data_IF_261339438706
#
_entry.id   IF_261339438706
#
_cell.length_a   1.000
_cell.length_b   1.000
_cell.length_c   1.000
_cell.angle_alpha   90.00
_cell.angle_beta   90.00
_cell.angle_gamma   90.00
#
_symmetry.space_group_name_H-M   'P 1'
#
loop_
_entity.id
_entity.type
_entity.pdbx_description
1 polymer ?
#
# COMPACT_ATOMS: atom_id res chain seq x y z
N UNK A 1 -67.85 -9.40 49.34
CA UNK A 1 -67.71 -10.42 49.03
C UNK A 1 -67.18 -9.97 47.34
N UNK A 2 -67.95 -8.47 47.16
CA UNK A 2 -67.78 -7.98 45.61
C UNK A 2 -66.63 -7.37 45.42
N UNK A 3 -66.53 -6.31 46.59
CA UNK A 3 -65.18 -5.40 46.17
C UNK A 3 -63.90 -6.23 46.09
N UNK A 4 -63.46 -7.51 46.76
CA UNK A 4 -62.49 -8.02 46.88
C UNK A 4 -61.93 -8.66 45.67
N UNK A 5 -62.97 -8.79 44.85
CA UNK A 5 -63.22 -9.61 43.45
C UNK A 5 -62.99 -8.44 42.12
N UNK A 6 -63.38 -7.17 42.60
CA UNK A 6 -62.85 -5.94 41.81
C UNK A 6 -61.47 -5.51 41.84
N UNK A 7 -61.04 -6.11 43.19
CA UNK A 7 -59.84 -5.28 43.76
C UNK A 7 -58.82 -6.37 42.67
N UNK A 8 -59.00 -7.40 43.35
CA UNK A 8 -57.95 -8.94 42.59
C UNK A 8 -58.14 -8.85 40.73
N UNK A 9 -59.06 -8.32 40.34
CA UNK A 9 -59.22 -7.93 38.90
C UNK A 9 -58.81 -6.91 38.48
N UNK A 10 -58.58 -5.76 38.59
CA UNK A 10 -57.43 -5.05 39.08
C UNK A 10 -55.91 -5.07 38.78
N UNK A 11 -55.50 -5.58 40.27
CA UNK A 11 -54.40 -6.13 40.06
C UNK A 11 -53.61 -7.10 38.71
N UNK A 12 -54.33 -8.08 38.45
CA UNK A 12 -55.04 -9.24 37.47
C UNK A 12 -54.24 -8.18 36.11
N UNK A 13 -54.94 -7.12 35.95
CA UNK A 13 -54.99 -6.27 34.71
C UNK A 13 -53.49 -6.00 34.76
N UNK A 14 -53.18 -4.82 36.06
CA UNK A 14 -52.37 -4.34 35.97
C UNK A 14 -51.14 -4.94 35.68
N UNK A 15 -51.02 -6.06 35.89
CA UNK A 15 -50.02 -6.98 36.22
C UNK A 15 -49.83 -7.37 34.60
N UNK A 16 -50.65 -7.95 34.11
CA UNK A 16 -50.64 -8.26 32.51
C UNK A 16 -50.31 -6.99 31.72
N UNK A 17 -50.73 -5.69 31.99
CA UNK A 17 -50.52 -4.65 31.10
C UNK A 17 -48.89 -4.66 31.33
N UNK A 18 -48.38 -4.76 32.68
CA UNK A 18 -47.25 -4.66 32.87
C UNK A 18 -45.98 -5.44 31.96
N UNK A 19 -46.80 -7.07 32.17
CA UNK A 19 -45.90 -7.70 31.83
C UNK A 19 -45.76 -7.62 30.37
N UNK A 20 -47.22 -7.31 29.46
CA UNK A 20 -47.02 -6.95 27.79
C UNK A 20 -46.22 -5.84 27.68
N UNK A 21 -46.28 -4.58 28.56
CA UNK A 21 -45.23 -3.53 28.46
C UNK A 21 -43.95 -4.40 28.27
N UNK A 22 -43.51 -4.94 29.21
CA UNK A 22 -42.09 -5.58 29.14
C UNK A 22 -42.05 -6.12 28.17
N UNK A 23 -42.92 -7.49 27.92
CA UNK A 23 -42.58 -7.99 26.20
C UNK A 23 -42.13 -6.96 25.22
N UNK A 24 -43.35 -5.61 25.29
CA UNK A 24 -43.27 -5.23 24.05
C UNK A 24 -41.92 -4.44 23.91
N UNK A 25 -41.24 -3.79 25.10
CA UNK A 25 -39.81 -3.07 25.56
C UNK A 25 -38.70 -4.06 25.11
N UNK A 26 -38.96 -5.25 25.54
CA UNK A 26 -37.95 -6.46 24.96
C UNK A 26 -37.81 -6.94 23.65
N UNK A 27 -39.32 -6.61 22.70
CA UNK A 27 -39.48 -7.32 21.80
C UNK A 27 -39.03 -5.72 20.51
N UNK A 28 -39.15 -4.95 21.32
CA UNK A 28 -38.68 -3.64 20.54
C UNK A 28 -37.53 -2.93 20.61
N UNK A 29 -36.63 -3.65 21.59
CA UNK A 29 -35.15 -4.04 21.85
C UNK A 29 -34.41 -4.52 20.76
N UNK A 30 -34.90 -4.92 19.77
CA UNK A 30 -33.84 -5.33 18.90
C UNK A 30 -32.83 -4.33 18.88
N UNK A 31 -31.93 -3.97 19.19
CA UNK A 31 -30.45 -4.04 18.93
C UNK A 31 -30.36 -3.66 17.05
N UNK A 32 -30.86 -2.93 16.85
CA UNK A 32 -29.96 -2.70 15.01
C UNK A 32 -28.70 -3.60 14.93
N UNK A 33 -28.29 -4.45 15.41
CA UNK A 33 -26.95 -4.88 15.12
C UNK A 33 -25.93 -4.06 14.18
N UNK A 34 -25.30 -3.32 14.24
CA UNK A 34 -24.71 -2.36 13.74
C UNK A 34 -23.58 -3.30 12.17
N UNK A 35 -24.15 -3.73 11.44
CA UNK A 35 -23.91 -4.38 10.32
C UNK A 35 -22.28 -2.88 8.97
N UNK A 36 -21.50 -3.53 9.51
CA UNK A 36 -20.47 -2.69 8.25
C UNK A 36 -20.38 -2.70 6.93
N UNK A 37 -20.56 -1.67 6.54
CA UNK A 37 -20.11 -1.87 5.06
C UNK A 37 -19.36 -2.46 4.60
N UNK A 38 -19.36 -3.83 4.16
CA UNK A 38 -18.36 -4.81 3.52
C UNK A 38 -17.75 -4.18 1.65
N UNK A 39 -16.99 -4.16 2.02
CA UNK A 39 -16.01 -3.48 0.62
C UNK A 39 -15.89 -4.81 -0.06
N UNK A 40 -15.14 -5.88 0.54
CA UNK A 40 -14.78 -6.74 -0.05
C UNK A 40 -14.84 -7.99 0.79
N UNK A 41 -14.59 -9.50 0.40
CA UNK A 41 -14.75 -10.64 1.50
C UNK A 41 -13.61 -10.97 0.55
N UNK A 42 -12.43 -12.04 1.44
CA UNK A 42 -11.31 -12.30 1.11
C UNK A 42 -11.64 -13.67 1.17
N UNK A 43 -10.68 -14.59 0.37
CA UNK A 43 -11.01 -16.01 0.09
C UNK A 43 -11.04 -16.75 1.02
N UNK A 44 -10.80 -16.54 2.40
CA UNK A 44 -10.65 -17.28 3.70
C UNK A 44 -12.26 -16.86 4.38
N UNK A 45 -12.99 -16.12 3.33
CA UNK A 45 -14.30 -15.54 4.02
C UNK A 45 -14.57 -14.55 5.25
N UNK A 46 -13.13 -13.95 5.54
CA UNK A 46 -13.23 -12.48 6.23
C UNK A 46 -13.55 -11.10 5.57
N UNK A 47 -13.78 -10.50 6.12
CA UNK A 47 -14.51 -9.26 5.27
C UNK A 47 -13.79 -8.18 5.56
N UNK A 48 -13.68 -6.83 4.05
CA UNK A 48 -12.83 -5.44 4.83
C UNK A 48 -13.74 -4.46 5.30
N UNK A 49 -13.50 -3.81 6.40
CA UNK A 49 -14.53 -2.89 6.64
C UNK A 49 -13.91 -1.20 5.80
N UNK A 50 -12.91 -1.60 5.22
CA UNK A 50 -12.49 -0.21 4.47
C UNK A 50 -11.66 1.15 5.85
N UNK A 51 -10.26 1.34 5.60
CA UNK A 51 -9.92 2.44 6.45
C UNK A 51 -10.53 3.73 6.81
N UNK A 52 -11.67 4.19 6.14
CA UNK A 52 -12.71 5.20 6.58
C UNK A 52 -13.13 4.72 7.96
N UNK A 53 -13.37 3.58 8.28
CA UNK A 53 -14.19 2.65 9.56
C UNK A 53 -13.56 3.12 10.50
N UNK A 54 -12.20 3.10 10.38
CA UNK A 54 -11.26 3.17 11.24
C UNK A 54 -10.96 4.74 12.47
N UNK A 55 -11.75 5.71 11.49
CA UNK A 55 -11.49 7.20 11.84
C UNK A 55 -12.04 7.37 13.44
N UNK A 56 -13.24 6.87 13.60
CA UNK A 56 -13.76 7.27 14.77
C UNK A 56 -13.15 7.05 15.85
N UNK A 57 -12.06 5.73 15.97
CA UNK A 57 -11.38 5.10 16.98
C UNK A 57 -9.97 5.57 16.80
N UNK A 58 -9.99 5.57 15.70
CA UNK A 58 -8.20 6.04 16.07
C UNK A 58 -7.86 6.72 14.65
N UNK A 59 -8.37 8.16 15.13
CA UNK A 59 -8.26 9.21 14.24
C UNK A 59 -6.70 9.98 14.36
N UNK A 60 -6.09 9.99 14.98
CA UNK A 60 -4.65 10.27 14.91
C UNK A 60 -3.83 9.77 14.17
N UNK A 61 -3.85 8.04 14.20
CA UNK A 61 -3.52 7.15 13.03
C UNK A 61 -3.69 7.88 11.95
N UNK A 62 -4.59 7.49 11.93
CA UNK A 62 -5.26 7.43 10.43
C UNK A 62 -4.96 8.79 9.71
N UNK A 63 -4.78 9.93 10.77
CA UNK A 63 -4.42 11.47 10.09
C UNK A 63 -3.15 11.57 9.65
N UNK A 64 -2.71 10.29 10.53
CA UNK A 64 -0.57 10.63 10.27
C UNK A 64 -0.31 9.45 8.98
N UNK A 65 -1.22 8.04 8.72
CA UNK A 65 -0.99 7.26 7.81
C UNK A 65 -1.39 7.88 6.34
N UNK A 66 -2.11 8.59 6.11
CA UNK A 66 -2.90 9.29 4.89
C UNK A 66 -1.32 10.17 4.36
N UNK A 67 -1.19 10.33 4.92
CA UNK A 67 0.44 11.29 4.61
C UNK A 67 1.32 10.37 4.24
N UNK A 68 1.55 8.75 4.34
CA UNK A 68 2.23 8.31 3.79
C UNK A 68 2.69 7.63 2.43
N UNK A 69 3.84 7.04 1.92
CA UNK A 69 3.56 6.34 0.92
C UNK A 69 2.87 5.82 0.78
N UNK A 70 2.63 5.10 1.87
CA UNK A 70 2.14 3.22 1.83
C UNK A 70 0.13 3.71 1.15
N UNK A 71 -0.15 4.78 1.58
CA UNK A 71 -1.19 5.06 1.81
C UNK A 71 -1.81 5.81 0.19
N UNK A 72 -0.74 6.83 -0.29
CA UNK A 72 -0.81 7.42 -1.52
C UNK A 72 -0.21 5.99 -2.58
N UNK A 73 0.02 4.98 -2.50
CA UNK A 73 0.60 3.99 -3.41
C UNK A 73 -0.05 3.99 -4.50
N UNK A 74 -1.48 3.90 -4.67
CA UNK A 74 -2.37 3.69 -5.88
C UNK A 74 -3.72 4.64 -5.02
N UNK A 75 -4.40 5.27 -6.06
CA UNK A 75 -5.89 5.90 -5.43
C UNK A 75 -6.72 5.75 -7.02
N UNK A 76 -8.14 6.31 -7.31
CA UNK A 76 -8.90 6.37 -8.39
C UNK A 76 -8.12 7.80 -8.90
N UNK A 77 -8.34 7.83 -9.82
CA UNK A 77 -7.82 8.75 -10.54
C UNK A 77 -8.67 9.97 -10.99
N UNK A 78 -8.24 11.13 -10.30
CA UNK A 78 -8.75 12.33 -10.59
C UNK A 78 -8.30 13.89 -9.79
N UNK A 79 -8.49 14.84 -9.67
CA UNK A 79 -7.82 16.09 -9.89
C UNK A 79 -7.18 15.96 -9.02
N UNK A 80 -7.24 15.43 -7.59
CA UNK A 80 -6.27 15.62 -6.43
C UNK A 80 -5.28 14.46 -6.38
N UNK A 81 -5.25 13.38 -7.23
CA UNK A 81 -4.41 12.42 -6.93
C UNK A 81 -3.73 12.00 -7.83
N UNK A 82 -3.71 12.66 -9.23
CA UNK A 82 -2.74 13.17 -10.44
C UNK A 82 -2.02 13.89 -10.45
N UNK A 83 -0.99 13.91 -10.06
CA UNK A 83 0.85 14.66 -9.99
C UNK A 83 0.78 15.30 -11.31
N UNK A 84 0.23 15.05 -12.49
CA UNK A 84 0.32 15.07 -13.52
C UNK A 84 0.19 16.76 -14.06
N UNK A 85 0.41 17.50 -14.84
CA UNK A 85 0.27 18.38 -15.45
C UNK A 85 -1.02 18.53 -16.52
N UNK A 86 -2.00 18.87 -16.88
CA UNK A 86 -2.55 18.97 -17.81
C UNK A 86 -2.98 20.51 -18.35
N UNK A 87 -2.25 21.19 -18.08
CA UNK A 87 -1.89 22.34 -18.47
C UNK A 87 -1.23 22.69 -19.83
N UNK A 88 -1.69 23.66 -20.75
CA UNK A 88 -1.07 23.18 -22.42
C UNK A 88 0.32 23.65 -22.22
N UNK A 89 1.09 23.18 -22.91
CA UNK A 89 2.60 23.16 -23.22
C UNK A 89 3.51 22.12 -22.36
N UNK A 90 2.56 21.86 -20.79
CA UNK A 90 3.05 20.49 -19.45
C UNK A 90 2.13 19.65 -19.99
N UNK A 91 1.22 19.38 -20.79
CA UNK A 91 0.54 18.11 -21.11
C UNK A 91 0.66 17.19 -21.74
N UNK A 92 1.91 17.40 -22.34
CA UNK A 92 2.74 16.94 -23.76
C UNK A 92 3.51 16.22 -23.29
N UNK A 93 4.03 14.94 -23.73
CA UNK A 93 4.81 13.94 -23.95
C UNK A 93 4.99 13.64 -25.74
N UNK A 94 6.18 14.43 -26.08
CA UNK A 94 6.91 13.96 -27.62
C UNK A 94 7.64 13.22 -27.83
N UNK A 95 7.25 12.11 -29.02
CA UNK A 95 8.39 11.23 -29.02
C UNK A 95 8.96 11.26 -30.37
N UNK A 96 9.68 10.44 -30.67
CA UNK A 96 9.86 10.24 -32.42
C UNK A 96 8.99 9.63 -32.92
N UNK A 97 8.36 9.20 -33.07
CA UNK A 97 6.97 8.41 -33.84
C UNK A 97 5.52 8.71 -33.35
N UNK A 98 5.78 9.21 -31.72
CA UNK A 98 3.90 9.15 -31.74
C UNK A 98 4.30 10.65 -30.21
N UNK A 99 3.03 10.92 -30.57
CA UNK A 99 2.90 12.00 -29.28
C UNK A 99 1.46 11.61 -28.67
N UNK A 100 2.02 11.85 -27.31
CA UNK A 100 0.72 11.80 -26.25
C UNK A 100 0.45 13.68 -25.64
N UNK A 101 -0.51 13.36 -25.55
CA UNK A 101 -1.19 14.84 -25.13
C UNK A 101 -2.27 14.30 -23.95
N UNK A 102 -1.90 14.63 -22.79
CA UNK A 102 -3.18 14.76 -21.23
C UNK A 102 -3.99 15.88 -21.45
N UNK A 103 -5.17 15.59 -21.73
CA UNK A 103 -6.22 16.10 -21.36
C UNK A 103 -6.97 16.09 -20.84
N UNK A 104 -7.98 17.25 -20.19
CA UNK A 104 -9.25 17.19 -19.46
C UNK A 104 -10.61 17.41 -20.49
N UNK A 105 -11.43 16.18 -20.19
CA UNK A 105 -12.86 16.47 -20.49
C UNK A 105 -13.52 16.03 -19.49
N UNK A 106 -14.65 16.64 -19.73
CA UNK A 106 -16.39 15.86 -18.53
C UNK A 106 -15.67 15.95 -17.46
N UNK A 107 -14.90 16.85 -17.12
CA UNK A 107 -13.88 16.59 -15.29
C UNK A 107 -13.03 15.20 -15.17
N UNK A 108 -12.63 14.21 -16.62
CA UNK A 108 -12.23 12.77 -16.60
C UNK A 108 -11.02 13.20 -17.38
N UNK A 109 -10.11 12.58 -17.12
CA UNK A 109 -8.69 13.01 -17.50
C UNK A 109 -8.03 11.65 -18.62
N UNK A 110 -7.44 11.99 -19.61
CA UNK A 110 -7.57 11.02 -20.76
C UNK A 110 -6.30 11.49 -21.19
N UNK A 111 -5.32 10.18 -21.75
CA UNK A 111 -4.03 10.05 -22.84
C UNK A 111 -4.74 10.21 -24.09
N UNK A 112 -4.68 11.08 -25.41
CA UNK A 112 -4.75 11.16 -26.14
C UNK A 112 -3.59 10.93 -27.31
N UNK A 113 -3.64 10.39 -28.29
CA UNK A 113 -2.26 9.49 -29.07
C UNK A 113 -2.53 9.86 -30.53
N UNK A 114 -1.30 10.47 -30.98
CA UNK A 114 -1.09 10.69 -32.42
C UNK A 114 0.57 10.30 -32.95
N UNK A 115 -0.06 9.27 -33.74
CA UNK A 115 1.33 8.38 -34.46
C UNK A 115 1.58 9.69 -35.61
N UNK A 116 2.95 10.18 -35.43
CA UNK A 116 3.60 10.77 -36.59
C UNK A 116 3.70 9.87 -37.83
N UNK A 117 3.51 10.60 -38.99
CA UNK A 117 3.42 10.28 -40.63
C UNK A 117 2.71 8.87 -40.54
N UNK A 118 1.39 8.67 -39.74
CA UNK A 118 0.29 7.83 -40.06
C UNK A 118 -0.89 8.07 -39.57
N UNK A 119 -1.83 8.30 -40.50
CA UNK A 119 -3.26 8.62 -40.32
C UNK A 119 -3.88 7.55 -39.25
N UNK A 120 -3.65 7.26 -38.40
CA UNK A 120 -4.51 6.05 -37.43
C UNK A 120 -5.49 6.92 -36.31
N UNK A 121 -6.70 6.91 -36.41
CA UNK A 121 -7.64 7.10 -35.26
C UNK A 121 -7.49 6.00 -34.12
N UNK A 122 -6.76 6.84 -33.06
CA UNK A 122 -6.61 6.33 -31.58
C UNK A 122 -7.61 6.84 -30.53
N UNK A 123 -8.46 6.16 -30.29
CA UNK A 123 -9.50 6.41 -29.14
C UNK A 123 -9.01 7.12 -27.53
N UNK A 124 -9.01 8.04 -27.67
CA UNK A 124 -8.19 8.63 -25.78
C UNK A 124 -8.95 7.43 -24.74
N UNK A 125 -7.38 6.97 -23.84
CA UNK A 125 -7.52 6.33 -23.15
C UNK A 125 -7.75 7.30 -21.83
N UNK A 126 -8.86 6.67 -21.05
CA UNK A 126 -9.47 7.36 -20.15
C UNK A 126 -7.78 7.04 -18.76
N UNK A 127 -7.19 7.91 -18.26
CA UNK A 127 -7.03 7.82 -16.29
C UNK A 127 -8.05 7.52 -15.33
N UNK A 128 -7.89 5.88 -15.05
CA UNK A 128 -8.96 5.09 -14.57
C UNK A 128 -8.30 5.22 -12.86
N UNK A 129 -7.00 4.80 -13.05
CA UNK A 129 -6.55 4.34 -11.68
C UNK A 129 -5.06 4.83 -11.72
N UNK A 130 -4.32 5.77 -10.40
CA UNK A 130 -2.45 5.62 -10.62
C UNK A 130 -2.35 5.31 -9.36
N UNK A 131 -1.02 4.61 -9.89
CA UNK A 131 -0.09 3.39 -9.53
C UNK A 131 1.09 4.05 -9.12
N UNK A 132 1.71 4.38 -7.76
CA UNK A 132 2.74 5.46 -7.29
C UNK A 132 2.44 6.15 -6.01
N UNK A 133 2.88 6.70 -5.15
CA UNK A 133 3.03 7.60 -4.56
C UNK A 133 3.65 8.63 -5.05
N UNK A 134 4.15 9.35 -5.96
CA UNK A 134 4.47 10.60 -6.44
C UNK A 134 5.23 10.87 -5.91
N UNK A 135 6.46 10.21 -4.90
CA UNK A 135 7.33 10.69 -4.48
C UNK A 135 8.65 10.29 -5.45
N UNK A 136 8.71 9.77 -6.86
CA UNK A 136 9.30 9.46 -7.60
C UNK A 136 8.80 9.53 -8.88
N UNK A 137 7.05 9.09 -8.94
CA UNK A 137 6.81 9.29 -9.94
C UNK A 137 5.11 8.49 -10.13
N UNK A 138 4.05 8.31 -10.81
CA UNK A 138 3.01 8.11 -11.02
C UNK A 138 3.09 7.24 -12.80
N UNK A 139 2.54 6.12 -12.36
CA UNK A 139 1.82 5.64 -13.95
C UNK A 139 0.18 5.05 -13.35
N UNK A 140 -0.13 5.17 -14.70
CA UNK A 140 -1.53 5.02 -14.92
C UNK A 140 -2.02 4.10 -15.50
N UNK A 141 -3.30 3.84 -14.83
CA UNK A 141 -4.15 2.67 -15.41
C UNK A 141 -5.81 2.86 -16.07
N UNK A 142 -6.07 2.24 -16.85
CA UNK A 142 -6.96 2.42 -18.23
C UNK A 142 -8.21 0.96 -18.02
N UNK A 143 -9.08 1.01 -17.52
CA UNK A 143 -10.02 -0.33 -17.77
C UNK A 143 -10.61 -0.66 -19.39
N UNK A 144 -10.81 -1.88 -19.89
CA UNK A 144 -11.45 -2.26 -20.83
C UNK A 144 -12.67 -3.56 -20.54
N UNK A 145 -13.35 -3.44 -20.30
CA UNK A 145 -14.76 -4.01 -19.68
C UNK A 145 -13.81 -4.54 -18.15
N UNK A 146 -13.41 -5.81 -17.92
CA UNK A 146 -13.04 -5.91 -16.59
C UNK A 146 -11.64 -6.25 -16.50
N UNK A 147 -10.84 -6.14 -17.84
CA UNK A 147 -9.38 -5.99 -18.20
C UNK A 147 -8.42 -4.45 -17.74
N UNK A 148 -7.76 -5.04 -16.99
CA UNK A 148 -6.89 -3.64 -16.47
C UNK A 148 -5.50 -3.32 -17.38
N UNK A 149 -5.56 -1.85 -17.78
CA UNK A 149 -4.25 -2.08 -18.66
C UNK A 149 -3.25 -1.12 -18.43
N UNK A 150 -2.21 -0.83 -18.49
CA UNK A 150 -0.81 0.49 -18.13
C UNK A 150 -0.51 1.33 -19.70
N UNK A 151 -1.25 2.67 -18.95
CA UNK A 151 -1.47 3.18 -20.23
C UNK A 151 0.70 3.62 -20.50
N UNK A 152 0.80 4.75 -21.52
CA UNK A 152 2.13 4.54 -22.09
C UNK A 152 2.76 5.53 -21.43
N UNK A 153 2.08 6.59 -20.56
CA UNK A 153 2.89 7.44 -20.20
C UNK A 153 2.61 7.75 -18.32
N UNK A 154 3.58 8.19 -17.80
CA UNK A 154 3.95 8.02 -16.90
C UNK A 154 3.89 9.91 -16.12
N UNK A 155 3.63 10.05 -15.10
CA UNK A 155 4.73 11.46 -14.76
C UNK A 155 5.72 11.14 -13.32
N UNK A 156 7.23 11.82 -14.05
CA UNK A 156 8.07 11.56 -13.18
C UNK A 156 8.14 12.93 -12.45
N UNK A 157 8.40 12.44 -11.10
CA UNK A 157 7.85 14.01 -10.15
C UNK A 157 9.44 14.76 -10.31
N UNK A 158 10.60 14.19 -9.86
CA UNK A 158 11.64 14.79 -9.85
C UNK A 158 11.83 15.75 -11.18
N UNK A 159 11.73 15.74 -12.37
CA UNK A 159 11.68 16.65 -13.54
C UNK A 159 10.34 17.31 -13.71
N UNK A 160 9.18 17.36 -12.78
CA UNK A 160 7.60 17.52 -12.83
C UNK A 160 7.40 17.44 -14.34
N UNK A 161 7.84 16.24 -15.28
CA UNK A 161 7.28 16.05 -16.44
C UNK A 161 6.85 14.57 -16.86
N UNK A 162 6.12 14.78 -17.75
CA UNK A 162 5.32 13.37 -18.55
C UNK A 162 6.91 12.77 -19.08
N UNK A 163 6.57 10.64 -19.29
CA UNK A 163 7.69 10.41 -18.93
C UNK A 163 7.22 9.23 -19.79
N UNK A 164 7.97 8.10 -20.69
CA UNK A 164 7.38 6.70 -20.89
C UNK A 164 7.17 6.12 -19.67
N UNK A 165 6.29 5.47 -19.41
CA UNK A 165 5.83 4.44 -18.55
C UNK A 165 7.31 3.56 -18.60
N UNK A 166 7.58 2.86 -17.92
CA UNK A 166 8.85 2.06 -17.36
C UNK A 166 8.56 0.77 -18.40
N UNK A 167 9.97 0.50 -19.54
CA UNK A 167 9.40 -0.50 -20.55
C UNK A 167 8.78 -0.33 -21.57
N UNK A 168 7.95 0.71 -21.45
CA UNK A 168 7.39 0.62 -23.15
C UNK A 168 8.16 1.32 -24.18
N UNK A 169 8.44 1.02 -25.40
CA UNK A 169 9.04 1.41 -26.71
C UNK A 169 8.72 3.33 -26.76
N UNK A 170 9.34 3.67 -27.70
CA UNK A 170 9.10 5.08 -27.93
C UNK A 170 8.48 5.24 -29.39
N UNK A 171 7.38 4.34 -29.61
CA UNK A 171 6.44 4.38 -30.25
C UNK A 171 4.97 3.99 -29.87
N UNK A 172 3.88 3.86 -30.62
CA UNK A 172 2.65 3.62 -30.34
C UNK A 172 2.49 2.12 -30.35
N UNK A 173 2.54 1.46 -28.72
CA UNK A 173 2.72 0.32 -28.45
C UNK A 173 1.08 -0.51 -28.44
N UNK A 174 0.98 -1.91 -27.95
CA UNK A 174 -0.47 -2.06 -27.62
C UNK A 174 -0.82 -1.89 -26.23
N UNK A 175 -2.21 -1.98 -25.85
CA UNK A 175 -1.89 -1.86 -24.08
C UNK A 175 -1.23 -3.30 -23.43
N UNK A 176 -0.52 -2.72 -22.07
CA UNK A 176 0.09 -3.55 -21.23
C UNK A 176 -0.62 -4.10 -20.62
N UNK A 177 -1.09 -4.97 -19.97
CA UNK A 177 -1.99 -5.76 -19.17
C UNK A 177 -1.21 -5.25 -17.77
N UNK A 178 -2.16 -4.89 -17.14
CA UNK A 178 -1.51 -4.12 -15.54
C UNK A 178 -2.19 -5.26 -14.91
N UNK A 179 -1.17 -6.60 -14.26
CA UNK A 179 -1.14 -7.78 -13.73
C UNK A 179 -1.29 -7.41 -11.94
N UNK A 180 -1.92 -8.64 -11.25
CA UNK A 180 -2.16 -8.76 -9.83
C UNK A 180 -0.17 -8.46 -9.35
N UNK A 181 0.45 -8.85 -10.28
CA UNK A 181 2.12 -8.23 -9.63
C UNK A 181 2.28 -7.08 -9.47
N UNK A 182 1.51 -5.90 -10.10
CA UNK A 182 1.64 -4.59 -9.85
C UNK A 182 0.80 -4.28 -8.46
N UNK A 183 -0.05 -4.81 -8.92
CA UNK A 183 -1.08 -4.43 -7.59
C UNK A 183 -1.09 -5.21 -6.46
N UNK A 184 -0.66 -6.11 -5.48
CA UNK A 184 -0.04 -6.74 -4.99
C UNK A 184 0.86 -5.89 -3.91
N UNK A 185 1.38 -5.34 -4.28
CA UNK A 185 2.09 -3.85 -3.60
C UNK A 185 1.52 -2.55 -3.26
N UNK A 186 0.74 -2.05 -4.47
CA UNK A 186 0.25 -1.11 -4.22
C UNK A 186 -1.27 -0.94 -3.85
N UNK A 187 -1.55 -1.91 -3.70
CA UNK A 187 -3.50 -1.84 -3.36
C UNK A 187 -3.23 -2.58 -2.08
N UNK A 188 -4.39 -2.56 -1.17
CA UNK A 188 -4.85 -3.66 -0.08
C UNK A 188 -5.01 -4.66 -0.47
N UNK A 189 -6.38 -4.77 -1.35
CA UNK A 189 -7.03 -5.85 -2.37
C UNK A 189 -7.38 -5.69 -3.57
N UNK A 190 -7.30 -6.49 -4.39
CA UNK A 190 -8.29 -6.48 -5.68
C UNK A 190 -8.70 -7.87 -5.90
N UNK A 191 -9.74 -8.05 -6.08
CA UNK A 191 -10.50 -9.00 -6.57
C UNK A 191 -10.63 -9.58 -7.97
N UNK A 192 -9.94 -10.73 -8.16
CA UNK A 192 -9.48 -11.52 -9.66
C UNK A 192 -11.16 -11.84 -9.92
N UNK A 193 -10.89 -11.66 -11.47
CA UNK A 193 -12.95 -12.13 -11.66
C UNK A 193 -12.34 -13.94 -11.88
N UNK A 194 -11.26 -14.57 -11.63
CA UNK A 194 -10.62 -15.82 -11.91
C UNK A 194 -10.23 -16.08 -11.01
N UNK A 195 -10.78 -17.40 -9.72
CA UNK A 195 -10.12 -17.57 -8.45
C UNK A 195 -8.58 -18.31 -9.10
N UNK A 196 -7.67 -18.14 -8.34
CA UNK A 196 -6.10 -18.23 -8.78
C UNK A 196 -5.58 -18.35 -9.58
N UNK A 197 -6.15 -16.70 -10.14
CA UNK A 197 -5.58 -16.22 -11.85
C UNK A 197 -4.50 -14.65 -11.29
N UNK A 198 -3.67 -14.75 -12.10
CA UNK A 198 -2.30 -14.38 -12.15
C UNK A 198 -2.39 -13.19 -13.37
N UNK A 199 -3.76 -12.72 -13.71
CA UNK A 199 -3.82 -12.02 -14.78
C UNK A 199 -4.50 -10.47 -14.56
N UNK A 200 -5.35 -9.99 -15.50
CA UNK A 200 -5.20 -8.54 -15.53
C UNK A 200 -6.61 -8.12 -15.23
N UNK A 201 -7.60 -8.96 -15.05
CA UNK A 201 -9.20 -9.56 -14.83
C UNK A 201 -9.46 -9.22 -13.54
N UNK A 202 -9.84 -7.90 -13.11
CA UNK A 202 -10.61 -7.55 -11.65
C UNK A 202 -12.36 -7.11 -11.56
N UNK A 203 -12.82 -7.71 -10.59
CA UNK A 203 -14.49 -6.61 -10.21
C UNK A 203 -13.84 -5.16 -9.96
N UNK A 204 -14.35 -4.46 -10.69
CA UNK A 204 -13.75 -2.90 -10.36
C UNK A 204 -14.49 -2.40 -9.34
N UNK A 205 -15.25 -2.56 -9.17
CA UNK A 205 -15.70 -1.97 -7.92
C UNK A 205 -15.34 -3.00 -6.36
N UNK A 206 -14.33 -3.84 -6.75
CA UNK A 206 -14.06 -4.51 -5.47
C UNK A 206 -12.18 -4.41 -5.43
N UNK A 207 -12.04 -3.04 -5.28
CA UNK A 207 -10.52 -2.83 -4.99
C UNK A 207 -10.41 -1.88 -4.31
N UNK A 208 -9.53 -2.37 -3.51
CA UNK A 208 -8.92 -1.55 -2.11
C UNK A 208 -7.58 -0.44 -2.30
N UNK A 209 -7.73 0.93 -2.51
CA UNK A 209 -6.49 1.53 -3.03
C UNK A 209 -5.71 1.49 -2.25
N UNK A 210 -4.32 2.45 -2.52
CA UNK A 210 -3.09 2.30 -1.23
C UNK A 210 -2.82 1.02 -0.86
N UNK A 211 -1.57 1.07 0.47
CA UNK A 211 -2.01 0.11 0.87
C UNK A 211 -2.20 0.84 2.27
N UNK A 212 -3.85 0.37 3.08
CA UNK A 212 -4.55 1.01 4.25
C UNK A 212 -4.16 0.05 5.26
N UNK A 213 -4.54 0.21 6.74
CA UNK A 213 -4.94 -0.71 7.71
C UNK A 213 -4.93 -1.86 7.58
N UNK A 214 -6.00 -2.06 6.89
CA UNK A 214 -6.31 -3.74 6.37
C UNK A 214 -5.33 -4.84 5.91
N UNK A 215 -4.55 -4.34 4.97
CA UNK A 215 -3.05 -4.58 4.25
C UNK A 215 -1.93 -4.69 5.07
N UNK A 216 -2.03 -4.49 6.46
CA UNK A 216 -1.08 -5.22 7.39
C UNK A 216 -2.16 -5.79 8.73
N UNK A 217 -3.17 -5.08 8.97
CA UNK A 217 -4.08 -5.96 10.13
C UNK A 217 -5.78 -6.93 9.51
N UNK A 218 -5.39 -7.28 8.58
CA UNK A 218 -6.21 -7.76 7.96
C UNK A 218 -7.41 -7.75 8.16
N UNK A 219 -8.30 -8.08 6.72
CA UNK A 219 -9.68 -7.56 7.11
C UNK A 219 -10.13 -7.53 8.43
N UNK A 220 -11.27 -6.35 8.82
CA UNK A 220 -11.44 -5.78 10.01
C UNK A 220 -12.70 -6.11 10.27
N UNK A 221 -13.59 -6.21 9.74
CA UNK A 221 -14.74 -5.61 9.74
C UNK A 221 -15.73 -5.81 11.05
N UNK A 222 -15.39 -7.25 11.65
CA UNK A 222 -15.73 -8.10 12.89
C UNK A 222 -15.25 -7.17 13.83
N UNK A 223 -13.93 -6.73 14.39
CA UNK A 223 -13.42 -5.53 15.06
C UNK A 223 -14.06 -4.68 15.11
N UNK A 224 -14.51 -3.97 13.77
CA UNK A 224 -15.26 -2.71 13.46
C UNK A 224 -16.68 -2.86 14.43
N UNK A 225 -17.58 -4.23 14.00
CA UNK A 225 -18.79 -3.94 14.46
C UNK A 225 -18.73 -4.54 15.92
N UNK A 226 -17.72 -5.69 16.50
CA UNK A 226 -17.97 -5.58 17.92
C UNK A 226 -17.33 -3.84 18.98
N UNK A 227 -17.01 -3.10 18.43
CA UNK A 227 -16.76 -2.26 19.39
C UNK A 227 -17.33 -0.76 18.78
N UNK A 228 -18.23 -0.77 18.03
CA UNK A 228 -18.95 -0.22 17.37
C UNK A 228 -20.43 -0.69 18.58
N UNK A 229 -20.78 -1.68 18.43
CA UNK A 229 -21.65 -2.44 19.48
C UNK A 229 -21.36 -2.20 21.20
N UNK A 230 -20.18 -2.49 21.30
CA UNK A 230 -19.24 -1.86 22.79
C UNK A 230 -18.49 -0.92 22.96
N UNK A 231 -18.84 0.19 23.10
CA UNK A 231 -17.76 1.17 23.00
C UNK A 231 -17.11 1.49 24.38
N UNK A 232 -17.36 0.75 25.49
CA UNK A 232 -16.39 1.07 26.40
C UNK A 232 -15.53 -0.33 26.89
N UNK A 233 -15.90 -1.28 25.80
CA UNK A 233 -14.67 -2.07 25.93
C UNK A 233 -13.15 -1.79 25.03
N UNK A 234 -12.60 -0.85 25.39
CA UNK A 234 -10.86 -1.09 24.98
C UNK A 234 -10.20 -2.34 24.71
N UNK A 235 -9.94 -3.10 25.34
CA UNK A 235 -9.84 -4.47 24.55
C UNK A 235 -9.95 -4.73 23.19
N UNK A 236 -9.02 -4.86 22.55
CA UNK A 236 -8.73 -5.27 21.33
C UNK A 236 -9.51 -6.93 20.85
N UNK A 237 -10.50 -6.35 20.22
CA UNK A 237 -11.37 -8.04 19.74
C UNK A 237 -11.47 -8.23 18.02
N UNK A 238 -11.44 -9.27 18.18
CA UNK A 238 -11.27 -9.98 16.52
C UNK A 238 -10.22 -9.06 15.38
N UNK A 239 -9.12 -8.79 16.39
CA UNK A 239 -8.24 -8.67 15.37
C UNK A 239 -6.83 -8.77 15.92
N UNK A 240 -6.09 -9.02 14.90
CA UNK A 240 -4.52 -9.70 15.14
C UNK A 240 -3.90 -8.84 16.10
N UNK A 241 -3.27 -9.28 17.17
CA UNK A 241 -2.27 -8.77 17.89
C UNK A 241 -1.07 -8.84 17.22
N UNK A 242 -0.27 -7.84 15.70
CA UNK A 242 0.52 -8.33 16.08
C UNK A 242 2.22 -7.89 16.11
N UNK A 243 1.93 -7.55 18.29
CA UNK A 243 2.92 -7.96 18.79
C UNK A 243 3.74 -9.14 19.10
N UNK A 244 2.42 -10.15 19.28
CA UNK A 244 2.27 -11.51 19.48
C UNK A 244 3.11 -12.46 18.52
N UNK A 245 3.12 -11.87 17.37
CA UNK A 245 3.65 -12.44 16.43
C UNK A 245 5.43 -12.88 16.48
N UNK A 246 5.40 -13.96 15.86
CA UNK A 246 7.41 -14.17 15.76
C UNK A 246 7.53 -12.98 14.85
N UNK A 247 9.16 -12.84 15.07
CA UNK A 247 9.97 -12.21 14.24
C UNK A 247 9.83 -12.36 12.75
N UNK A 248 10.18 -13.49 12.10
CA UNK A 248 9.82 -13.95 11.06
C UNK A 248 8.14 -13.41 10.47
N UNK A 249 7.33 -13.75 11.29
CA UNK A 249 5.35 -13.33 10.68
C UNK A 249 5.40 -11.67 10.71
N UNK A 250 6.41 -11.01 11.52
CA UNK A 250 6.28 -9.08 11.39
C UNK A 250 6.99 -8.98 10.38
N UNK A 251 8.24 -9.76 10.16
CA UNK A 251 8.81 -9.37 8.87
C UNK A 251 8.04 -9.60 7.59
N UNK A 252 7.38 -10.79 7.42
CA UNK A 252 6.62 -11.61 6.41
C UNK A 252 5.36 -9.82 5.82
N UNK A 253 4.84 -9.57 6.70
CA UNK A 253 4.23 -8.19 6.54
C UNK A 253 4.46 -7.17 5.75
N UNK A 254 5.68 -7.14 5.98
CA UNK A 254 6.60 -5.98 5.01
C UNK A 254 7.21 -6.87 3.66
N UNK A 255 7.33 -8.43 3.97
CA UNK A 255 7.93 -8.89 2.80
C UNK A 255 7.11 -9.32 1.80
N UNK A 256 6.33 -9.26 1.74
CA UNK A 256 4.82 -9.25 1.02
C UNK A 256 5.13 -8.18 -0.22
N UNK A 257 5.82 -6.90 0.18
CA UNK A 257 6.44 -6.35 -1.06
C UNK A 257 7.43 -5.61 -0.93
N UNK A 258 7.91 -5.51 -0.44
CA UNK A 258 9.58 -5.34 -0.11
C UNK A 258 10.91 -6.56 0.29
N UNK A 259 10.47 -7.52 -0.34
CA UNK A 259 11.09 -8.43 -0.65
C UNK A 259 11.94 -9.27 -1.85
N UNK A 260 11.74 -7.97 -3.07
CA UNK A 260 12.12 -8.12 -4.48
C UNK A 260 10.74 -8.30 -5.35
N UNK A 261 10.47 -9.14 -6.55
CA UNK A 261 9.58 -9.79 -7.51
C UNK A 261 8.39 -10.34 -6.65
N UNK A 262 8.92 -11.63 -6.08
CA UNK A 262 8.07 -12.56 -5.83
C UNK A 262 7.38 -13.47 -7.02
N UNK A 263 7.96 -13.98 -7.88
CA UNK A 263 7.13 -13.48 -9.18
C UNK A 263 6.15 -15.28 -9.42
N UNK A 264 6.57 -15.91 -7.82
CA UNK A 264 6.36 -17.37 -8.02
C UNK A 264 4.83 -17.48 -6.86
N UNK A 265 3.63 -17.90 -7.50
CA UNK A 265 2.73 -18.01 -6.15
C UNK A 265 2.83 -19.47 -6.22
N UNK A 266 2.41 -19.72 -5.17
CA UNK A 266 2.40 -21.03 -4.29
C UNK A 266 1.25 -22.07 -3.83
N UNK A 267 0.35 -20.57 -3.74
CA UNK A 267 -1.16 -20.70 -2.72
C UNK A 267 -1.82 -19.93 -3.11
N UNK A 268 -2.93 -20.23 -3.55
CA UNK A 268 -4.17 -18.90 -4.20
C UNK A 268 -4.00 -18.36 -5.08
N UNK A 269 -3.42 -16.74 -4.85
CA UNK A 269 -3.45 -15.97 -5.43
C UNK A 269 -2.52 -15.07 -4.86
N UNK A 270 -2.15 -13.48 -5.47
CA UNK A 270 -1.34 -12.21 -5.02
C UNK A 270 -1.91 -11.50 -3.55
N UNK A 271 -3.27 -12.02 -3.72
CA UNK A 271 -4.04 -10.98 -2.11
C UNK A 271 -3.95 -12.28 -1.18
N UNK A 272 -4.03 -13.46 -1.56
CA UNK A 272 -3.94 -14.88 -0.13
C UNK A 272 -3.52 -14.27 1.27
N UNK A 273 -2.33 -14.04 1.31
CA UNK A 273 -1.62 -13.71 2.59
C UNK A 273 -2.35 -13.03 3.38
N UNK A 274 -1.89 -13.77 4.40
CA UNK A 274 -2.60 -12.93 5.36
C UNK A 274 -1.42 -12.97 6.73
N UNK A 275 -1.70 -11.16 7.28
CA UNK A 275 -0.81 -11.42 8.58
C UNK A 275 -0.70 -12.19 9.68
N UNK A 276 0.27 -13.16 10.29
CA UNK A 276 0.03 -14.37 11.08
C UNK A 276 0.63 -15.41 9.96
N UNK A 277 0.43 -15.18 8.79
CA UNK A 277 1.05 -16.75 8.25
C UNK A 277 2.43 -16.56 8.02
N UNK A 278 2.70 -17.81 7.34
CA UNK A 278 4.35 -17.58 6.52
C UNK A 278 3.74 -17.40 5.20
N UNK A 279 5.16 -16.11 4.75
CA UNK A 279 4.95 -15.69 3.42
C UNK A 279 5.36 -16.54 2.21
N UNK A 280 6.11 -17.74 3.02
CA UNK A 280 7.16 -17.94 2.05
C UNK A 280 6.12 -19.50 1.38
N UNK A 281 4.75 -19.73 2.49
CA UNK A 281 4.02 -20.66 1.87
C UNK A 281 3.24 -20.61 1.01
N UNK A 282 3.08 -18.90 1.00
CA UNK A 282 2.34 -18.29 -0.46
C UNK A 282 2.86 -17.90 -1.51
N UNK A 283 3.77 -17.37 -1.24
CA UNK A 283 4.70 -17.10 -2.97
C UNK A 283 6.47 -16.62 -2.65
N UNK A 284 7.13 -17.10 -3.66
CA UNK A 284 8.31 -17.23 -3.40
C UNK A 284 8.93 -16.30 -4.83
N UNK A 285 10.48 -15.67 -4.48
CA UNK A 285 11.11 -15.28 -5.54
C UNK A 285 11.76 -16.72 -6.22
N UNK A 286 11.92 -16.47 -7.61
CA UNK A 286 12.12 -17.88 -8.54
C UNK A 286 13.68 -17.92 -8.02
N UNK A 287 15.34 -17.10 -8.14
CA UNK A 287 15.88 -17.20 -7.65
C UNK A 287 16.24 -17.26 -6.28
N UNK A 288 16.39 -18.69 -5.60
CA UNK A 288 16.51 -18.40 -3.95
C UNK A 288 18.55 -18.49 -3.93
N UNK A 289 19.07 -18.08 -5.54
CA UNK A 289 20.66 -18.15 -5.85
C UNK A 289 21.25 -17.01 -6.27
N UNK A 290 20.55 -15.36 -6.14
CA UNK A 290 21.20 -14.53 -6.41
C UNK A 290 22.32 -14.02 -4.96
N UNK A 291 23.66 -14.14 -5.55
CA UNK A 291 24.64 -13.80 -4.36
C UNK A 291 24.11 -12.47 -3.99
N UNK A 292 24.80 -12.11 -2.63
CA UNK A 292 24.22 -11.01 -2.11
C UNK A 292 24.75 -10.00 -2.75
N UNK A 293 25.05 -9.78 -3.71
CA UNK A 293 25.70 -8.68 -4.51
C UNK A 293 24.70 -8.46 -5.76
N UNK A 294 24.24 -9.17 -5.84
CA UNK A 294 23.01 -8.92 -7.35
C UNK A 294 21.49 -8.54 -6.43
N UNK A 295 21.23 -8.22 -5.47
CA UNK A 295 19.95 -7.78 -4.75
C UNK A 295 19.98 -6.19 -5.55
N UNK A 296 18.79 -5.83 -5.94
CA UNK A 296 18.40 -4.60 -6.63
C UNK A 296 17.97 -4.09 -5.34
N UNK A 297 18.09 -2.81 -5.14
CA UNK A 297 17.86 -2.14 -3.69
C UNK A 297 16.57 -1.30 -4.09
N UNK A 298 16.01 -1.98 -5.48
CA UNK A 298 14.08 -1.83 -5.80
C UNK A 298 13.45 -2.74 -4.88
N UNK A 299 12.40 -2.24 -3.96
CA UNK A 299 11.57 -3.42 -3.51
C UNK A 299 12.21 -4.54 -2.72
N UNK A 300 13.30 -4.63 -2.72
CA UNK A 300 14.34 -5.54 -2.09
C UNK A 300 14.45 -5.19 -0.32
N UNK A 301 14.27 -4.30 0.27
CA UNK A 301 14.60 -3.81 1.25
C UNK A 301 14.37 -5.01 2.22
N UNK A 302 13.89 -5.65 2.45
CA UNK A 302 13.46 -7.31 3.50
C UNK A 302 15.36 -7.48 3.01
N UNK A 303 15.61 -8.03 1.73
CA UNK A 303 16.67 -9.26 1.29
C UNK A 303 17.80 -8.77 1.86
N UNK A 304 18.00 -7.34 1.86
CA UNK A 304 19.53 -6.45 1.69
C UNK A 304 19.69 -5.93 3.44
N UNK A 305 18.04 -6.39 4.26
CA UNK A 305 18.58 -6.20 5.66
C UNK A 305 18.80 -7.56 6.41
N UNK A 306 18.35 -8.63 5.99
CA UNK A 306 18.22 -9.70 6.27
C UNK A 306 19.91 -10.38 5.84
N UNK A 307 20.50 -9.75 4.96
CA UNK A 307 21.92 -9.70 4.65
C UNK A 307 22.77 -8.75 5.50
N UNK A 308 22.50 -8.15 5.86
CA UNK A 308 23.15 -7.25 7.11
C UNK A 308 23.55 -8.21 8.28
N UNK A 309 24.94 -7.14 8.92
CA UNK A 309 25.57 -8.21 10.13
C UNK A 309 25.02 -8.18 11.18
N UNK A 310 24.40 -6.20 11.60
CA UNK A 310 23.65 -6.10 12.52
C UNK A 310 22.30 -7.17 12.45
N UNK A 311 21.92 -6.97 11.83
CA UNK A 311 20.46 -8.08 11.42
C UNK A 311 20.82 -9.38 12.44
N UNK A 312 21.21 -10.17 11.35
CA UNK A 312 22.08 -11.43 11.95
C UNK A 312 22.76 -11.78 13.40
N UNK A 313 22.71 -10.29 13.84
CA UNK A 313 23.67 -10.13 14.97
C UNK A 313 22.60 -10.26 16.31
N UNK A 314 21.17 -9.52 15.78
CA UNK A 314 20.39 -8.88 16.65
C UNK A 314 19.22 -9.99 16.24
N UNK A 315 18.60 -10.46 17.53
CA UNK A 315 16.97 -11.48 17.19
C UNK A 315 16.04 -10.79 17.54
N UNK A 316 15.68 -9.35 17.47
CA UNK A 316 14.75 -8.67 17.97
C UNK A 316 14.44 -7.70 16.39
N UNK A 317 15.84 -7.43 15.78
CA UNK A 317 15.58 -6.18 14.90
C UNK A 317 14.58 -6.78 13.67
N UNK A 318 13.79 -5.89 13.49
CA UNK A 318 12.64 -5.84 12.35
C UNK A 318 12.47 -4.58 11.74
N UNK A 319 11.51 -4.35 10.41
CA UNK A 319 11.16 -3.45 10.24
C UNK A 319 10.96 -2.01 10.87
N UNK A 320 10.15 -2.16 11.88
CA UNK A 320 9.42 -1.30 12.61
C UNK A 320 10.26 -0.92 14.07
N UNK A 321 11.39 -1.83 14.36
CA UNK A 321 12.40 -0.93 15.00
C UNK A 321 12.84 -0.10 14.28
N UNK A 322 12.93 0.32 13.36
CA UNK A 322 13.45 1.30 12.88
C UNK A 322 12.43 2.50 12.22
N UNK A 323 11.48 1.89 11.67
CA UNK A 323 10.55 2.62 10.94
C UNK A 323 8.92 2.98 11.63
N UNK A 324 8.34 3.90 11.24
CA UNK A 324 6.98 3.89 11.43
C UNK A 324 5.75 3.93 10.74
N UNK A 325 5.22 2.86 10.67
CA UNK A 325 4.42 2.43 9.24
C UNK A 325 3.34 3.47 9.27
N UNK A 326 3.02 3.83 10.25
CA UNK A 326 1.99 4.93 10.16
C UNK A 326 2.25 6.61 10.11
N UNK A 327 3.42 6.73 9.60
CA UNK A 327 4.25 8.08 9.79
C UNK A 327 5.01 8.46 8.43
N UNK A 328 4.76 9.38 8.03
CA UNK A 328 5.75 10.02 6.89
C UNK A 328 7.10 10.56 8.39
N UNK A 329 8.15 9.49 7.58
CA UNK A 329 9.74 10.16 8.55
C UNK A 329 10.73 10.20 7.45
N UNK A 330 10.01 10.56 6.38
CA UNK A 330 11.04 10.98 5.17
C UNK A 330 11.77 12.60 5.16
N UNK A 331 13.60 12.48 5.18
CA UNK A 331 13.69 13.17 5.43
C UNK A 331 14.49 13.30 6.73
N UNK A 332 13.71 12.71 8.02
CA UNK A 332 14.24 13.18 9.32
C UNK A 332 15.91 12.20 9.49
N UNK A 333 16.80 12.90 9.32
CA UNK A 333 18.05 11.83 9.81
C UNK A 333 18.02 11.80 10.86
N UNK A 334 17.66 12.93 11.99
CA UNK A 334 18.12 12.80 13.26
C UNK A 334 17.52 11.44 13.96
N UNK A 335 15.69 11.41 13.81
CA UNK A 335 15.03 10.14 14.38
C UNK A 335 15.79 8.82 13.83
N UNK A 336 16.16 8.51 12.56
CA UNK A 336 17.10 7.29 12.02
C UNK A 336 18.67 7.42 13.11
N UNK A 337 19.18 8.32 12.86
CA UNK A 337 20.11 8.54 13.94
C UNK A 337 20.16 7.74 15.40
N UNK A 338 19.16 8.34 16.04
CA UNK A 338 18.79 7.69 16.98
C UNK A 338 18.09 6.41 16.93
N UNK A 339 17.64 5.99 15.97
CA UNK A 339 17.39 4.03 15.82
C UNK A 339 18.89 3.64 16.20
N UNK A 340 19.53 3.91 15.16
CA UNK A 340 21.47 3.01 15.22
C UNK A 340 21.99 3.61 16.59
N UNK A 341 21.90 4.51 17.33
CA UNK A 341 22.51 4.67 18.81
C UNK A 341 22.11 3.89 19.81
N UNK A 342 20.50 4.00 19.66
CA UNK A 342 19.41 3.14 20.55
C UNK A 342 20.37 1.46 20.81
N UNK A 343 21.06 0.92 19.39
CA UNK A 343 22.02 0.02 19.69
C UNK A 343 23.70 -0.02 19.72
N UNK A 344 24.09 1.27 18.95
CA UNK A 344 25.48 1.55 18.84
C UNK A 344 25.88 3.00 19.92
N UNK A 345 25.40 2.67 20.85
CA UNK A 345 25.95 3.85 21.62
C UNK A 345 27.63 4.06 22.15
N UNK A 346 28.09 5.01 22.77
CA UNK A 346 29.53 5.50 22.15
C UNK A 346 30.09 4.69 22.74
N UNK A 347 29.91 3.68 24.47
CA UNK A 347 30.95 2.86 24.65
C UNK A 347 30.86 1.37 23.73
N UNK A 348 29.80 0.90 22.91
CA UNK A 348 30.00 -0.40 22.34
C UNK A 348 30.63 -0.10 20.94
N UNK A 349 30.84 1.06 20.25
CA UNK A 349 30.84 1.13 18.87
C UNK A 349 31.76 2.51 18.49
N UNK A 350 33.29 2.12 18.55
CA UNK A 350 34.18 3.12 18.21
C UNK A 350 33.62 3.54 16.43
N UNK A 351 33.32 5.35 16.70
CA UNK A 351 33.27 5.38 14.70
C UNK A 351 34.98 5.83 14.43
N UNK A 352 35.81 4.96 13.69
CA UNK A 352 37.35 5.43 12.95
C UNK A 352 36.82 6.63 12.07
N UNK A 353 35.59 7.00 11.61
CA UNK A 353 35.86 8.43 10.72
C UNK A 353 35.97 9.52 11.55
N UNK A 354 37.03 10.04 10.75
CA UNK A 354 37.27 11.57 11.26
C UNK A 354 36.05 12.88 11.73
N UNK A 355 36.16 13.65 12.20
CA UNK A 355 35.14 14.76 12.67
C UNK A 355 34.90 15.40 11.42
N UNK A 356 36.08 15.51 10.67
CA UNK A 356 35.84 16.20 9.08
C UNK A 356 34.88 15.19 8.15
N UNK A 357 35.26 14.01 8.15
CA UNK A 357 34.01 13.16 7.00
C UNK A 357 32.84 12.59 7.94
N UNK A 358 32.12 12.76 9.09
CA UNK A 358 31.51 12.69 9.97
C UNK A 358 30.57 14.25 9.82
N UNK A 359 31.38 15.29 9.81
CA UNK A 359 30.66 16.42 9.48
C UNK A 359 30.40 16.90 7.82
N UNK A 360 31.11 16.33 6.78
CA UNK A 360 30.47 16.11 5.71
C UNK A 360 29.21 15.74 5.35
N UNK A 361 29.08 14.66 6.21
CA UNK A 361 27.98 13.82 5.62
C UNK A 361 26.54 13.75 7.21
N UNK A 362 27.16 15.90 7.59
CA UNK A 362 25.71 16.02 8.82
C UNK A 362 25.74 15.23 9.95
N UNK A 363 26.85 14.08 10.06
CA UNK A 363 26.43 13.39 10.92
C UNK A 363 25.38 12.77 10.88
N UNK A 364 24.84 12.16 9.78
CA UNK A 364 24.27 11.26 9.40
C UNK A 364 24.66 9.44 8.88
N UNK A 365 24.42 9.07 10.54
CA UNK A 365 24.14 7.58 10.02
C UNK A 365 24.34 6.16 8.52
N UNK A 366 22.96 6.96 8.28
CA UNK A 366 22.61 6.44 6.80
C UNK A 366 23.15 6.72 5.52
N UNK A 367 23.69 8.27 5.53
CA UNK A 367 24.80 8.55 4.50
C UNK A 367 25.81 7.98 3.82
N UNK A 368 26.65 6.83 5.24
CA UNK A 368 27.94 6.29 5.04
C UNK A 368 27.20 4.90 5.64
N UNK A 369 26.62 4.04 6.01
CA UNK A 369 26.22 2.68 6.15
C UNK A 369 25.27 2.11 5.53
N UNK A 370 24.49 3.43 4.48
CA UNK A 370 23.29 3.01 4.14
C UNK A 370 23.41 3.84 2.90
N UNK A 371 24.53 3.54 2.30
CA UNK A 371 24.33 4.80 0.92
C UNK A 371 23.14 4.43 -0.27
N UNK A 372 22.83 5.28 -1.51
CA UNK A 372 22.12 5.45 -2.35
C UNK A 372 22.53 4.35 -3.31
N UNK A 373 22.43 3.63 -3.83
CA UNK A 373 22.33 2.83 -5.48
C UNK A 373 21.57 3.11 -6.52
N UNK A 374 21.68 2.63 -7.68
CA UNK A 374 21.26 2.85 -8.89
C UNK A 374 20.26 1.52 -9.00
N UNK A 375 19.22 1.75 -8.70
CA UNK A 375 18.01 0.55 -9.24
C UNK A 375 18.50 -0.48 -10.19
N UNK A 376 18.29 -1.41 -10.55
CA UNK A 376 18.55 -2.33 -11.70
C UNK A 376 16.90 -2.33 -12.29
N UNK A 377 16.23 -2.41 -11.74
CA UNK A 377 14.61 -3.42 -12.52
C UNK A 377 13.81 -1.29 -12.01
N UNK A 378 14.27 -0.58 -11.83
CA UNK A 378 13.18 1.10 -11.55
C UNK A 378 14.36 1.61 -12.81
N UNK A 379 14.11 2.20 -14.03
CA UNK A 379 14.49 2.82 -14.63
C UNK A 379 13.34 3.99 -15.22
N UNK A 380 14.30 5.33 -16.34
CA UNK A 380 12.55 6.02 -16.35
C UNK A 380 13.73 6.40 -17.98
N UNK A 381 12.84 6.40 -19.16
CA UNK A 381 13.61 7.16 -20.12
C UNK A 381 13.27 8.43 -20.64
N UNK A 382 13.96 9.51 -20.20
CA UNK A 382 13.62 11.10 -19.77
C UNK A 382 13.24 11.59 -21.84
N UNK A 383 12.54 12.62 -22.14
CA UNK A 383 12.07 13.32 -22.90
C UNK A 383 13.39 13.14 -24.30
N UNK A 384 14.22 13.35 -23.91
CA UNK A 384 15.48 13.75 -24.89
C UNK A 384 15.18 12.80 -25.80
N UNK A 385 15.47 12.41 -27.19
CA UNK A 385 15.50 11.79 -28.00
C UNK A 385 16.83 11.40 -27.86
N UNK A 386 16.93 10.40 -27.98
CA UNK A 386 18.77 9.14 -27.49
C UNK A 386 18.69 9.33 -25.96
N UNK A 387 18.09 9.97 -24.89
CA UNK A 387 18.96 9.83 -23.58
C UNK A 387 18.71 8.37 -23.22
N UNK A 388 19.98 7.96 -22.53
CA UNK A 388 19.91 6.67 -22.01
C UNK A 388 18.99 6.38 -20.90
N UNK A 389 18.62 5.30 -20.51
CA UNK A 389 17.98 5.11 -19.51
C UNK A 389 18.86 5.31 -17.98
N UNK A 390 17.78 6.39 -17.06
CA UNK A 390 18.30 6.66 -15.94
C UNK A 390 17.56 5.99 -14.72
N UNK A 391 18.49 5.55 -14.01
CA UNK A 391 18.11 4.19 -13.04
C UNK A 391 18.07 5.62 -11.27
N UNK A 392 17.06 4.97 -11.06
CA UNK A 392 16.39 5.05 -9.66
C UNK A 392 17.54 5.31 -8.76
N UNK A 393 18.03 6.14 -8.06
CA UNK A 393 18.69 5.75 -6.98
C UNK A 393 18.07 5.39 -5.40
N UNK A 394 18.32 4.28 -5.41
CA UNK A 394 17.87 3.91 -3.64
C UNK A 394 18.84 3.72 -3.08
N UNK A 395 17.98 4.22 -1.26
CA UNK A 395 18.92 4.01 -0.43
C UNK A 395 18.97 2.12 -0.18
N UNK A 396 20.35 1.45 -0.19
CA UNK A 396 20.19 0.41 0.69
C UNK A 396 19.73 0.40 1.74
N UNK A 397 19.08 -1.17 1.99
CA UNK A 397 18.62 -1.72 3.40
C UNK A 397 19.93 -2.87 3.60
N UNK A 398 21.01 -3.21 3.24
CA UNK A 398 22.44 -3.85 3.52
C UNK A 398 23.38 -3.02 4.41
N UNK A 399 22.93 -2.39 5.77
CA UNK A 399 23.39 -2.21 6.22
C UNK A 399 25.12 -2.52 6.91
N UNK A 400 25.64 -1.74 6.66
CA UNK A 400 27.47 -2.05 6.27
C UNK A 400 28.60 -0.77 6.44
N UNK A 401 29.67 -1.48 6.29
CA UNK A 401 30.63 -0.48 6.42
C UNK A 401 31.10 -0.33 4.70
N UNK A 402 30.92 0.62 4.13
CA UNK A 402 31.44 0.64 2.94
C UNK A 402 33.02 1.23 3.23
N UNK A 403 33.45 1.13 1.42
CA UNK A 403 34.97 1.54 0.94
C UNK A 403 34.33 3.43 0.65
N UNK A 404 35.15 3.78 0.69
CA UNK A 404 34.98 5.63 0.32
C UNK A 404 35.12 5.22 -0.95
#
# INVERSE_FOLDING_TARGET
MLIINAFKRIIVAIVAIFVATIIIYCKNNKSDFYTPIVLVTHSNGEQFAGSETCIKCHEDIYNSHIETAHFNSSAKANSSTIKGSFLEHSNVLELEQVIFTMDIKDSFFYQNTKVKNRLIDIAPEKFDLVIGSGVRGQSFGTWRDSALFQLQTSYYTPSNSWVLSPGFPNYYDDPRPLRDACLKCHTTFAQSLHENSTGNLFKRNQIIYGIDCERCHNPSAKHVAFHIENPNIEEAKFIMDIKSLSRQQRLDVCAQCHSGKRELVLKGNAFSFMTGENLDDFSRNAEVIAKDKDLDVHGNQYGLLVASECFKKTEKLDCNTCHNSHKNERGNANNFNLKCISCHSNDATECNASHTETGKMNNNCIACHMPVSPSKSMKVQLSQKDSLETSFYIRTHLIGIYPK
#
